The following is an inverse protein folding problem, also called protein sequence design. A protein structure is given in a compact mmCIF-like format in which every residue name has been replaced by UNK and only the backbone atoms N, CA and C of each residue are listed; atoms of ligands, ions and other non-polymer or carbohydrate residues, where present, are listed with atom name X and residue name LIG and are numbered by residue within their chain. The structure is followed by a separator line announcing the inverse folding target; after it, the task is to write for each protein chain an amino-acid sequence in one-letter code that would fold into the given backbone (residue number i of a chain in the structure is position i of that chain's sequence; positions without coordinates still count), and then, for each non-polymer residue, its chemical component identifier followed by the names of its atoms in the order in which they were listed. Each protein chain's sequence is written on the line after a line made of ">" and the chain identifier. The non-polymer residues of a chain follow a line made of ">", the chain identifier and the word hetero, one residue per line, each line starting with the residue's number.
data_IF_397977294648
#
_entry.id   IF_397977294648
#
_cell.length_a   1.000
_cell.length_b   1.000
_cell.length_c   1.000
_cell.angle_alpha   90.00
_cell.angle_beta   90.00
_cell.angle_gamma   90.00
#
_symmetry.space_group_name_H-M   'P 1'
#
loop_
_entity.id
_entity.type
_entity.pdbx_description
1 polymer ?
#
# COMPACT_ATOMS: atom_id res chain seq x y z
N UNK A 1 -11.71 6.11 -18.94
CA UNK A 1 -10.88 4.80 -19.27
C UNK A 1 -11.81 3.87 -18.88
N UNK A 2 -12.14 3.46 -17.53
CA UNK A 2 -12.57 2.50 -17.20
C UNK A 2 -14.07 1.69 -17.97
N UNK A 3 -14.92 2.74 -18.56
CA UNK A 3 -15.91 2.48 -19.50
C UNK A 3 -15.04 2.01 -20.31
N UNK A 4 -14.17 1.98 -21.04
CA UNK A 4 -13.69 1.89 -22.29
C UNK A 4 -12.29 0.28 -21.64
N UNK A 5 -11.56 0.18 -20.91
CA UNK A 5 -11.30 -1.11 -20.49
C UNK A 5 -11.94 -2.13 -20.38
N UNK A 6 -13.17 -1.96 -19.50
CA UNK A 6 -14.40 -2.41 -19.14
C UNK A 6 -14.79 -3.46 -20.56
N UNK A 7 -14.68 -2.50 -21.64
CA UNK A 7 -15.38 -3.36 -23.02
C UNK A 7 -14.13 -4.80 -23.45
N UNK A 8 -13.32 -4.46 -23.28
CA UNK A 8 -12.10 -4.96 -23.27
C UNK A 8 -11.62 -6.42 -22.69
N UNK A 9 -11.91 -6.05 -20.97
CA UNK A 9 -11.96 -7.34 -20.33
C UNK A 9 -12.99 -8.47 -20.32
N UNK A 10 -14.11 -7.74 -20.38
CA UNK A 10 -15.22 -7.93 -20.86
C UNK A 10 -15.37 -9.64 -22.29
N UNK A 11 -14.28 -8.68 -23.16
CA UNK A 11 -14.50 -9.31 -24.07
C UNK A 11 -13.11 -10.68 -24.27
N UNK A 12 -12.95 -11.12 -23.06
CA UNK A 12 -11.54 -11.68 -22.90
C UNK A 12 -12.22 -13.04 -21.82
N UNK A 13 -13.22 -12.64 -21.11
CA UNK A 13 -14.15 -13.73 -20.65
C UNK A 13 -13.58 -13.18 -18.98
N UNK A 14 -12.74 -12.12 -19.11
CA UNK A 14 -12.62 -11.05 -17.55
C UNK A 14 -14.01 -10.82 -16.85
N UNK A 15 -14.78 -11.57 -16.14
CA UNK A 15 -16.23 -10.71 -15.98
C UNK A 15 -16.61 -12.04 -14.12
N UNK A 16 -17.37 -11.43 -13.52
CA UNK A 16 -17.60 -11.81 -12.31
C UNK A 16 -19.68 -11.71 -12.17
N UNK A 17 -20.24 -12.43 -11.31
CA UNK A 17 -21.40 -11.98 -11.12
C UNK A 17 -21.62 -11.79 -10.22
N UNK A 18 -22.59 -10.57 -9.58
CA UNK A 18 -22.81 -10.55 -8.13
C UNK A 18 -23.43 -11.55 -7.39
N UNK A 19 -22.57 -12.13 -6.69
CA UNK A 19 -23.02 -13.30 -5.90
C UNK A 19 -23.98 -12.37 -4.67
N UNK A 20 -24.07 -11.43 -4.36
CA UNK A 20 -25.30 -11.14 -3.43
C UNK A 20 -26.40 -10.55 -4.04
N UNK A 21 -26.84 -10.67 -5.50
CA UNK A 21 -28.01 -10.55 -6.31
C UNK A 21 -28.79 -11.58 -6.84
N UNK A 22 -27.83 -12.75 -6.44
CA UNK A 22 -28.50 -13.71 -6.72
C UNK A 22 -30.28 -14.38 -6.84
N UNK A 23 -30.22 -14.59 -8.28
CA UNK A 23 -32.61 -14.76 -8.41
C UNK A 23 -32.62 -13.39 -9.02
N UNK A 24 -32.16 -12.08 -9.12
CA UNK A 24 -32.52 -10.75 -9.39
C UNK A 24 -31.86 -10.93 -10.70
N UNK A 25 -33.04 -9.78 -11.64
CA UNK A 25 -32.26 -9.64 -12.86
C UNK A 25 -30.93 -8.81 -13.29
N UNK A 26 -30.62 -8.00 -12.03
CA UNK A 26 -29.37 -7.77 -12.24
C UNK A 26 -27.99 -8.78 -11.45
N UNK A 27 -28.27 -9.63 -11.11
CA UNK A 27 -27.21 -10.59 -10.53
C UNK A 27 -26.85 -11.54 -11.79
N UNK A 28 -27.47 -11.72 -12.75
CA UNK A 28 -27.07 -12.10 -14.34
C UNK A 28 -26.62 -11.30 -14.76
N UNK A 29 -26.35 -10.31 -15.07
CA UNK A 29 -25.34 -9.24 -15.71
C UNK A 29 -23.87 -9.38 -14.86
N UNK A 30 -23.14 -9.59 -16.52
CA UNK A 30 -22.06 -9.23 -16.54
C UNK A 30 -20.92 -8.88 -15.35
N UNK A 31 -20.38 -8.54 -14.62
CA UNK A 31 -19.41 -7.48 -14.34
C UNK A 31 -18.59 -7.61 -14.72
N UNK A 32 -17.38 -6.77 -15.05
CA UNK A 32 -16.04 -6.63 -15.62
C UNK A 32 -15.36 -6.90 -14.34
N UNK A 33 -14.06 -7.63 -14.50
CA UNK A 33 -13.14 -7.99 -13.15
C UNK A 33 -11.94 -7.11 -13.58
N UNK A 34 -11.04 -7.33 -12.53
CA UNK A 34 -9.60 -6.87 -12.74
C UNK A 34 -9.26 -5.12 -13.32
N UNK A 35 -10.48 -3.86 -12.44
CA UNK A 35 -10.50 -2.65 -13.36
C UNK A 35 -9.91 -1.87 -12.45
N UNK A 36 -9.24 -2.53 -11.72
CA UNK A 36 -7.85 -2.08 -10.72
C UNK A 36 -6.45 -1.63 -11.79
N UNK A 37 -6.60 -2.23 -12.82
CA UNK A 37 -5.13 -1.92 -13.66
C UNK A 37 -5.42 -0.77 -14.22
N UNK A 38 -6.98 -0.35 -14.40
CA UNK A 38 -6.47 0.68 -14.88
C UNK A 38 -6.21 2.41 -14.10
N UNK A 39 -7.11 2.20 -12.80
CA UNK A 39 -6.82 3.32 -11.92
C UNK A 39 -5.07 2.83 -11.67
N UNK A 40 -4.54 1.48 -11.70
CA UNK A 40 -2.99 1.78 -10.91
C UNK A 40 -1.98 2.41 -12.29
N UNK A 41 -2.48 1.77 -13.56
CA UNK A 41 -1.82 2.63 -14.38
C UNK A 41 -1.77 4.16 -14.60
N UNK A 42 -2.94 4.51 -14.52
CA UNK A 42 -3.15 6.35 -14.09
C UNK A 42 -2.52 6.92 -12.72
N UNK A 43 -2.54 5.85 -11.43
CA UNK A 43 -1.52 6.83 -10.67
C UNK A 43 -0.40 6.40 -10.96
N UNK A 44 0.75 5.49 -11.85
CA UNK A 44 1.72 5.07 -12.09
C UNK A 44 2.28 6.16 -13.39
N UNK A 45 1.56 6.59 -14.19
CA UNK A 45 1.74 7.83 -15.11
C UNK A 45 1.68 9.17 -14.43
N UNK A 46 0.42 9.29 -13.59
CA UNK A 46 0.76 10.45 -12.63
C UNK A 46 2.13 11.27 -11.36
N UNK A 47 2.00 9.74 -10.59
CA UNK A 47 3.85 9.87 -10.06
C UNK A 47 5.10 9.82 -11.14
N UNK A 48 5.07 9.26 -12.15
CA UNK A 48 5.81 9.14 -13.24
C UNK A 48 6.36 10.93 -13.35
N UNK A 49 5.07 11.43 -13.96
CA UNK A 49 5.09 12.96 -14.38
C UNK A 49 5.76 13.72 -13.10
N UNK A 50 4.82 13.84 -11.98
CA UNK A 50 4.89 14.21 -10.64
C UNK A 50 6.72 14.23 -10.11
N UNK A 51 7.06 12.81 -10.87
CA UNK A 51 8.75 12.68 -10.41
C UNK A 51 9.69 13.70 -11.61
N UNK A 52 9.21 13.86 -12.81
CA UNK A 52 9.83 14.73 -13.77
C UNK A 52 9.49 15.75 -13.23
N UNK A 53 8.66 16.59 -12.78
CA UNK A 53 8.72 17.79 -12.55
C UNK A 53 9.11 18.08 -11.32
N UNK A 54 9.46 17.34 -10.28
CA UNK A 54 9.61 17.61 -8.87
C UNK A 54 10.69 17.26 -8.55
N UNK A 55 11.73 16.39 -8.90
CA UNK A 55 12.78 15.85 -8.42
C UNK A 55 14.22 16.04 -9.49
N UNK A 56 14.50 16.60 -8.84
CA UNK A 56 16.25 16.67 -9.86
C UNK A 56 17.03 15.21 -9.40
N UNK A 57 17.83 15.19 -10.29
CA UNK A 57 18.68 13.88 -10.33
C UNK A 57 19.91 13.49 -8.98
N UNK A 58 19.98 15.04 -8.39
CA UNK A 58 20.86 14.57 -7.15
C UNK A 58 19.90 14.60 -5.94
N UNK A 59 18.93 14.48 -6.13
CA UNK A 59 17.84 14.54 -4.77
C UNK A 59 18.46 12.71 -4.25
N UNK A 60 18.74 12.92 -2.99
CA UNK A 60 18.74 11.69 -1.80
C UNK A 60 17.25 11.03 -1.86
N UNK A 61 16.16 11.66 -1.82
CA UNK A 61 14.84 10.68 -2.47
C UNK A 61 14.73 9.98 -3.28
N UNK A 62 15.58 10.21 -4.56
CA UNK A 62 15.10 9.57 -5.51
C UNK A 62 15.33 8.06 -5.88
N UNK A 63 16.23 7.71 -4.68
CA UNK A 63 16.03 6.69 -4.83
C UNK A 63 15.30 5.44 -3.98
N UNK A 64 14.42 5.82 -2.83
CA UNK A 64 13.60 5.72 -2.02
C UNK A 64 12.18 5.87 -3.10
N UNK A 65 11.97 6.58 -3.49
CA UNK A 65 10.76 7.16 -4.14
C UNK A 65 10.59 6.04 -5.80
N UNK A 66 11.66 5.93 -6.16
CA UNK A 66 11.89 4.91 -7.26
C UNK A 66 11.35 3.62 -6.88
N UNK A 67 12.14 3.12 -6.03
CA UNK A 67 12.13 2.29 -5.17
C UNK A 67 10.38 1.65 -4.55
N UNK A 68 10.05 2.76 -4.07
CA UNK A 68 8.43 2.85 -3.88
C UNK A 68 7.05 2.37 -5.45
N UNK A 69 7.72 3.04 -6.54
CA UNK A 69 7.18 3.14 -7.36
C UNK A 69 7.52 1.58 -7.67
N UNK A 70 8.40 1.49 -8.13
CA UNK A 70 8.82 -0.08 -8.50
C UNK A 70 8.15 -1.16 -7.77
N UNK A 71 7.86 -1.05 -6.61
CA UNK A 71 7.05 -2.18 -5.59
C UNK A 71 5.63 -2.26 -5.60
N UNK A 72 4.63 -0.70 -5.86
CA UNK A 72 3.64 -0.53 -6.39
C UNK A 72 3.66 -0.86 -7.77
N UNK A 73 4.08 -0.65 -8.85
CA UNK A 73 4.38 -1.13 -10.00
C UNK A 73 4.11 -2.99 -10.09
N UNK A 74 4.96 -3.51 -9.53
CA UNK A 74 5.19 -5.01 -9.10
C UNK A 74 3.93 -5.33 -8.55
N UNK A 75 2.98 -4.84 -7.49
CA UNK A 75 2.01 -5.05 -6.71
C UNK A 75 0.86 -5.19 -7.59
N UNK A 76 0.81 -4.14 -8.31
CA UNK A 76 -0.82 -3.50 -9.80
C UNK A 76 -0.77 -4.98 -10.60
N UNK A 77 0.80 -5.49 -11.16
CA UNK A 77 1.26 -6.81 -11.87
C UNK A 77 0.56 -7.40 -11.63
N UNK A 78 1.33 -8.20 -10.14
CA UNK A 78 0.92 -9.44 -9.86
C UNK A 78 -0.51 -9.30 -8.98
N UNK A 79 -1.57 -8.28 -8.64
CA UNK A 79 -2.85 -8.31 -8.41
C UNK A 79 -3.29 -8.62 -10.14
N UNK A 80 -3.21 -8.05 -10.85
CA UNK A 80 -3.77 -8.50 -12.33
C UNK A 80 -3.57 -10.36 -12.65
N UNK A 81 -2.22 -10.38 -12.47
CA UNK A 81 -1.76 -12.01 -12.98
C UNK A 81 -2.28 -12.61 -11.86
N UNK A 82 -2.88 -12.25 -10.55
CA UNK A 82 -3.72 -13.27 -9.62
C UNK A 82 -4.89 -13.26 -10.08
N UNK A 83 -5.33 -11.90 -10.51
CA UNK A 83 -6.98 -12.54 -11.12
C UNK A 83 -7.08 -13.20 -12.36
N UNK A 84 -6.05 -13.01 -13.19
CA UNK A 84 -5.72 -13.82 -14.59
C UNK A 84 -5.88 -15.13 -14.45
N UNK A 85 -5.08 -15.79 -13.48
CA UNK A 85 -4.26 -17.25 -13.72
C UNK A 85 -4.97 -17.67 -12.46
N UNK A 86 -5.82 -17.42 -11.55
CA UNK A 86 -6.19 -18.21 -10.41
C UNK A 86 -5.35 -18.36 -9.34
N UNK A 87 -4.23 -17.62 -9.18
CA UNK A 87 -2.68 -17.96 -7.88
C UNK A 87 -3.35 -19.12 -7.13
N UNK A 88 -2.62 -20.19 -6.50
CA UNK A 88 -3.04 -20.56 -5.14
C UNK A 88 -2.68 -19.96 -4.33
N UNK A 89 -3.25 -19.96 -3.34
CA UNK A 89 -3.09 -18.74 -1.28
C UNK A 89 -2.07 -18.95 -1.48
N UNK A 90 -1.39 -20.45 -1.40
CA UNK A 90 0.28 -20.03 -0.45
C UNK A 90 1.17 -19.31 -1.66
N UNK A 91 0.74 -19.38 -2.54
CA UNK A 91 1.93 -18.28 -3.60
C UNK A 91 0.83 -16.89 -3.34
N UNK A 92 -0.02 -16.44 -3.39
CA UNK A 92 -0.71 -15.40 -2.93
C UNK A 92 0.38 -14.57 -0.99
N UNK A 93 0.49 -15.53 -0.76
CA UNK A 93 1.32 -15.02 0.49
C UNK A 93 2.52 -14.03 0.08
N UNK A 94 3.47 -15.34 -0.68
CA UNK A 94 4.59 -14.96 -1.02
C UNK A 94 4.87 -13.39 -1.96
N UNK A 95 4.09 -13.46 -3.19
CA UNK A 95 4.15 -12.81 -4.31
C UNK A 95 4.06 -11.14 -3.29
N UNK A 96 3.32 -10.72 -2.46
CA UNK A 96 3.61 -9.55 -1.81
C UNK A 96 5.19 -9.50 -1.55
N UNK A 97 5.60 -9.76 -0.29
CA UNK A 97 7.33 -10.27 0.10
C UNK A 97 7.49 -10.05 -1.17
N UNK A 98 7.80 -10.29 -2.28
CA UNK A 98 8.91 -10.24 -3.40
C UNK A 98 8.90 -9.00 -3.91
N UNK A 99 7.39 -8.35 -4.25
CA UNK A 99 7.22 -6.55 -4.70
C UNK A 99 7.47 -6.11 -3.31
N UNK A 100 7.31 -6.26 -2.65
CA UNK A 100 8.27 -5.07 -1.47
C UNK A 100 9.74 -5.16 -1.47
N UNK A 101 10.24 -5.94 -1.81
CA UNK A 101 11.93 -5.90 -2.14
C UNK A 101 11.97 -4.99 -2.52
N UNK A 102 12.30 -4.14 -3.55
CA UNK A 102 12.59 -2.91 -3.74
C UNK A 102 12.88 -1.71 -2.78
N UNK A 103 11.01 -1.48 -2.04
CA UNK A 103 11.22 -0.31 -1.10
C UNK A 103 11.77 -0.76 0.00
N UNK A 104 12.25 -2.01 0.71
CA UNK A 104 12.64 -2.93 1.73
C UNK A 104 14.24 -2.83 1.37
N UNK A 105 15.19 -2.55 0.12
CA UNK A 105 16.34 -2.35 -0.12
C UNK A 105 16.99 -0.86 -0.34
N UNK A 106 15.64 -0.25 -0.46
CA UNK A 106 16.14 1.29 -0.36
C UNK A 106 15.49 1.86 0.79
N UNK A 107 15.55 0.80 1.21
CA UNK A 107 14.64 1.99 3.09
C UNK A 107 16.34 2.13 3.72
N UNK A 108 16.62 4.01 3.91
CA UNK A 108 17.71 3.92 4.47
C UNK A 108 17.31 4.40 6.28
N UNK A 109 16.14 4.19 6.46
CA UNK A 109 15.67 4.80 8.05
C UNK A 109 15.98 4.23 9.05
N UNK A 110 16.15 4.40 10.27
CA UNK A 110 16.36 3.78 11.20
C UNK A 110 15.86 2.79 11.59
N UNK A 111 15.98 1.49 12.30
CA UNK A 111 15.49 0.33 12.59
C UNK A 111 15.55 0.36 13.92
N UNK A 112 15.24 1.37 15.04
CA UNK A 112 14.91 1.60 16.44
C UNK A 112 13.55 2.15 16.49
N UNK A 113 12.72 0.64 17.44
CA UNK A 113 11.73 0.73 17.46
C UNK A 113 11.21 1.68 19.28
N UNK A 114 10.52 2.67 19.12
CA UNK A 114 10.07 3.59 20.90
C UNK A 114 9.14 2.38 21.31
N UNK A 115 9.26 1.93 22.54
CA UNK A 115 8.42 1.37 22.93
C UNK A 115 7.39 1.64 23.53
N UNK A 116 6.16 1.81 23.58
CA UNK A 116 4.84 2.31 23.74
C UNK A 116 5.18 2.42 25.53
N UNK A 117 4.33 3.90 26.33
CA UNK A 117 4.77 4.01 27.56
C UNK A 117 4.06 3.14 28.49
N UNK A 118 3.14 2.47 28.19
CA UNK A 118 2.78 1.63 28.92
C UNK A 118 3.47 0.07 29.12
N UNK A 119 4.38 -0.35 28.35
CA UNK A 119 4.99 -1.38 28.35
C UNK A 119 6.25 -0.92 28.62
N UNK A 120 6.71 -0.14 28.81
CA UNK A 120 7.97 0.54 29.51
C UNK A 120 8.87 -0.03 30.91
N UNK A 121 7.30 0.34 31.84
CA UNK A 121 7.61 -0.36 33.05
C UNK A 121 7.84 -1.55 33.46
N UNK A 122 7.70 -3.11 32.12
CA UNK A 122 7.71 -4.17 31.82
C UNK A 122 9.05 -4.86 31.71
N UNK A 123 9.53 -3.56 29.96
CA UNK A 123 10.94 -3.80 29.15
C UNK A 123 11.74 -3.18 30.22
N UNK A 124 12.10 -2.00 30.68
CA UNK A 124 12.92 -1.75 31.13
C UNK A 124 13.60 -0.79 30.08
N UNK A 125 13.43 -0.71 28.73
CA UNK A 125 13.82 -0.24 27.79
C UNK A 125 12.80 0.94 27.19
N UNK A 126 13.56 1.91 27.04
CA UNK A 126 12.82 3.00 26.26
C UNK A 126 12.46 2.95 24.27
N UNK A 127 13.68 2.65 24.48
CA UNK A 127 14.38 2.44 22.87
C UNK A 127 14.77 0.94 22.37
N UNK A 128 14.55 0.18 21.16
CA UNK A 128 14.87 -0.91 20.47
C UNK A 128 15.72 -1.13 19.57
N UNK A 129 16.83 -1.52 19.19
CA UNK A 129 17.20 -1.47 17.75
C UNK A 129 16.61 -3.27 17.54
N UNK A 130 16.33 -3.07 16.53
CA UNK A 130 15.33 -4.44 15.91
C UNK A 130 16.49 -4.88 14.57
N UNK A 131 16.70 -3.61 13.94
CA UNK A 131 18.12 -4.21 12.90
C UNK A 131 17.41 -4.98 11.65
N UNK A 132 17.92 -6.39 11.25
CA UNK A 132 17.31 -6.90 10.33
C UNK A 132 15.82 -7.53 10.54
N UNK A 133 15.48 -7.93 12.01
CA UNK A 133 14.02 -8.15 12.25
C UNK A 133 13.03 -7.00 12.02
N UNK A 134 13.71 -5.84 11.88
CA UNK A 134 12.39 -4.75 11.37
C UNK A 134 12.30 -4.73 10.18
N UNK A 135 13.55 -5.15 9.19
CA UNK A 135 13.10 -5.20 7.95
C UNK A 135 12.13 -6.38 7.46
N UNK A 136 12.34 -7.21 8.04
CA UNK A 136 11.03 -8.75 8.18
C UNK A 136 10.09 -8.00 8.21
N UNK A 137 9.93 -7.18 9.53
CA UNK A 137 8.53 -6.57 9.91
C UNK A 137 8.02 -5.72 8.91
N UNK A 138 8.89 -5.06 8.61
CA UNK A 138 7.89 -4.41 7.53
C UNK A 138 7.72 -4.75 6.07
N UNK A 139 8.67 -5.96 5.55
CA UNK A 139 8.06 -7.39 4.51
C UNK A 139 6.78 -7.84 5.15
N UNK A 140 6.25 -7.82 6.02
CA UNK A 140 5.68 -8.92 7.07
C UNK A 140 4.18 -7.78 6.60
N UNK A 141 4.36 -6.36 7.52
CA UNK A 141 3.31 -5.64 7.05
C UNK A 141 3.04 -5.65 5.83
N UNK A 142 3.87 -5.52 4.99
CA UNK A 142 3.26 -5.17 2.91
C UNK A 142 2.23 -6.48 2.64
N UNK A 143 2.80 -7.61 3.40
CA UNK A 143 2.00 -8.37 3.28
C UNK A 143 0.88 -8.72 3.56
N UNK A 144 0.84 -8.39 4.87
CA UNK A 144 -0.83 -8.33 5.95
C UNK A 144 -1.55 -7.52 4.98
N UNK A 145 -0.98 -6.07 4.69
CA UNK A 145 -2.03 -5.16 4.64
C UNK A 145 -2.74 -5.14 3.16
N UNK A 146 -1.71 -5.72 1.80
CA UNK A 146 -2.04 -6.45 0.74
C UNK A 146 -3.67 -7.18 0.89
N UNK A 147 -3.53 -8.43 2.38
CA UNK A 147 -4.22 -10.12 1.85
C UNK A 147 -5.44 -9.22 2.89
N UNK A 148 -4.95 -8.43 4.07
CA UNK A 148 -6.43 -8.05 5.10
C UNK A 148 -7.70 -7.52 3.86
N UNK A 149 -7.05 -6.42 3.02
CA UNK A 149 -7.98 -5.50 2.01
C UNK A 149 -8.80 -7.18 1.76
N UNK A 150 -7.93 -7.83 0.65
CA UNK A 150 -8.72 -9.00 -0.10
C UNK A 150 -9.52 -9.81 0.61
N UNK A 151 -9.17 -10.15 2.12
CA UNK A 151 -10.22 -11.12 2.56
C UNK A 151 -11.76 -9.83 3.49
N UNK A 152 -11.32 -8.65 3.06
CA UNK A 152 -12.12 -7.86 3.78
C UNK A 152 -13.46 -7.21 2.06
N UNK A 153 -12.92 -7.88 1.38
CA UNK A 153 -13.82 -7.92 0.23
C UNK A 153 -15.17 -8.54 0.19
N UNK A 154 -15.62 -8.24 -1.13
CA UNK A 154 -17.02 -9.14 -1.51
C UNK A 154 -18.42 -8.33 -1.34
N UNK A 155 -18.54 -7.09 -0.90
CA UNK A 155 -19.45 -6.33 -1.05
C UNK A 155 -19.29 -5.03 -2.13
N UNK A 156 -20.28 -4.48 -2.89
CA UNK A 156 -19.98 -3.55 -3.89
C UNK A 156 -19.54 -2.84 -3.41
N UNK A 157 -18.10 -1.98 -3.69
CA UNK A 157 -17.51 -0.76 -3.06
C UNK A 157 -16.59 -0.91 -1.70
N UNK A 158 -16.65 -2.27 -1.20
CA UNK A 158 -15.88 -2.06 0.22
C UNK A 158 -14.82 -1.78 -0.09
N UNK A 159 -14.14 -2.25 -0.92
CA UNK A 159 -12.57 -2.13 -1.21
C UNK A 159 -11.92 -1.22 -1.21
N UNK A 160 -13.02 -0.21 -2.07
CA UNK A 160 -12.53 0.99 -2.83
C UNK A 160 -12.94 2.18 -1.40
N UNK A 161 -14.29 1.75 -0.80
CA UNK A 161 -14.33 2.51 0.44
C UNK A 161 -13.57 2.75 1.27
N UNK A 162 -13.26 1.25 1.78
CA UNK A 162 -12.27 1.44 3.05
C UNK A 162 -10.68 1.63 2.82
N UNK A 163 -10.17 1.69 1.79
CA UNK A 163 -8.74 2.18 0.92
C UNK A 163 -9.12 3.97 0.54
N UNK A 164 -9.92 4.22 0.32
CA UNK A 164 -10.40 5.75 0.45
C UNK A 164 -10.56 6.42 1.57
N UNK A 165 -10.80 6.00 2.78
CA UNK A 165 -10.92 6.15 4.49
C UNK A 165 -9.78 6.12 4.98
N UNK A 166 -9.02 5.22 4.78
CA UNK A 166 -7.33 4.80 4.88
C UNK A 166 -6.43 5.88 4.69
N UNK A 167 -6.71 6.13 3.39
CA UNK A 167 -5.92 7.11 2.25
C UNK A 167 -6.04 8.51 2.92
N UNK A 168 -7.61 9.11 3.30
CA UNK A 168 -7.61 10.46 3.92
C UNK A 168 -7.26 10.40 5.09
N UNK A 169 -7.36 9.64 5.77
CA UNK A 169 -6.57 9.28 7.09
C UNK A 169 -4.99 9.84 7.40
N UNK A 170 -5.04 8.94 6.38
CA UNK A 170 -2.86 9.05 5.96
C UNK A 170 -2.67 10.52 5.79
N UNK A 171 -3.46 10.67 5.04
CA UNK A 171 -3.12 12.45 4.27
C UNK A 171 -3.14 13.66 5.01
N UNK A 172 -4.42 13.23 5.99
CA UNK A 172 -4.93 14.17 7.35
C UNK A 172 -3.60 14.07 8.23
N UNK A 173 -3.47 13.14 8.85
CA UNK A 173 -2.20 12.36 9.71
C UNK A 173 -0.70 13.05 9.61
N UNK A 174 -0.20 13.26 8.05
CA UNK A 174 0.45 13.73 7.56
C UNK A 174 0.99 15.22 7.45
N UNK A 175 -0.56 15.90 7.23
CA UNK A 175 -0.91 16.84 6.91
C UNK A 175 -0.45 17.78 8.29
N UNK A 176 -1.53 16.89 9.22
CA UNK A 176 -1.48 17.41 10.85
C UNK A 176 0.34 17.80 11.58
N UNK A 177 0.75 15.88 11.42
CA UNK A 177 2.53 16.28 11.65
C UNK A 177 3.17 17.48 11.01
N UNK A 178 2.69 17.57 9.81
CA UNK A 178 3.73 18.43 8.93
C UNK A 178 3.65 19.93 9.51
N UNK A 179 2.27 20.64 9.85
CA UNK A 179 1.77 21.47 10.81
C UNK A 179 2.45 21.95 12.14
N UNK A 180 3.52 20.83 12.82
CA UNK A 180 3.42 20.57 14.16
C UNK A 180 5.28 20.67 14.71
N UNK A 181 5.76 20.10 12.84
CA UNK A 181 6.82 19.58 13.57
C UNK A 181 7.77 20.74 12.67
N UNK A 182 8.41 21.67 12.92
CA UNK A 182 9.70 22.99 11.99
C UNK A 182 10.28 21.66 10.67
N UNK A 183 10.66 22.46 10.12
CA UNK A 183 11.34 21.32 8.68
C UNK A 183 12.29 21.05 8.98
N UNK A 184 13.47 20.95 9.64
CA UNK A 184 14.75 20.49 10.34
C UNK A 184 14.34 18.79 10.81
N UNK A 185 13.54 18.49 11.48
CA UNK A 185 13.53 17.07 11.93
C UNK A 185 12.32 16.53 11.25
N UNK A 186 11.99 16.95 9.96
CA UNK A 186 10.98 16.37 9.12
C UNK A 186 11.29 15.12 8.02
N UNK A 187 12.76 15.74 7.89
CA UNK A 187 13.58 14.21 7.19
C UNK A 187 13.61 13.03 7.86
N UNK A 188 13.67 12.96 9.43
CA UNK A 188 13.74 11.94 10.42
C UNK A 188 11.96 11.66 10.61
N UNK A 189 11.73 12.31 10.92
CA UNK A 189 9.90 12.23 11.10
C UNK A 189 9.54 12.01 9.68
N UNK A 190 9.60 11.95 8.97
CA UNK A 190 8.98 11.91 7.55
C UNK A 190 9.24 10.17 7.16
N UNK A 191 10.72 9.49 7.27
CA UNK A 191 11.02 8.44 7.50
C UNK A 191 10.48 7.48 8.45
N UNK A 192 10.20 8.22 9.52
CA UNK A 192 9.44 7.70 11.05
C UNK A 192 8.57 7.46 10.78
N UNK A 193 7.51 8.36 10.36
CA UNK A 193 5.96 8.04 9.74
C UNK A 193 5.71 7.41 8.72
N UNK A 194 6.71 6.98 7.85
CA UNK A 194 6.64 6.42 6.58
C UNK A 194 6.45 5.20 7.04
N UNK A 195 6.55 4.53 8.19
CA UNK A 195 6.05 2.90 8.57
C UNK A 195 5.48 2.89 9.74
N UNK A 196 6.06 3.92 10.71
CA UNK A 196 5.62 3.63 12.15
C UNK A 196 4.21 4.24 12.38
N UNK A 197 3.34 4.44 11.42
CA UNK A 197 2.18 4.89 12.25
C UNK A 197 1.09 4.01 13.46
N UNK A 198 1.88 3.05 13.51
CA UNK A 198 1.33 2.16 14.58
C UNK A 198 1.90 2.57 15.94
N UNK A 199 2.74 3.80 15.97
CA UNK A 199 3.68 4.46 17.44
C UNK A 199 2.23 5.76 17.73
N UNK A 200 1.20 5.73 18.19
CA UNK A 200 0.91 6.23 19.48
C UNK A 200 1.63 6.91 20.35
N UNK A 201 2.76 7.58 20.19
CA UNK A 201 2.78 8.39 21.53
C UNK A 201 2.89 10.08 21.05
N UNK A 202 1.85 10.87 21.24
CA UNK A 202 1.94 12.25 21.93
C UNK A 202 3.21 12.56 22.11
N UNK A 203 3.71 13.63 21.04
CA UNK A 203 4.72 14.31 21.88
C UNK A 203 4.09 15.73 22.66
N UNK A 204 4.13 15.73 24.01
CA UNK A 204 4.52 17.07 24.07
C UNK A 204 5.81 17.15 24.29
#
# INVERSE_FOLDING_TARGET
>A
MIPVASKYVSRRNLFGYDINKKGTPDGSIKVPESLGIVVGIVFLVVTILFQYFNFTADSNWLVEYNAALASIYFMILLGFVDDVLDVPWRVKLVLPSIAALPLLMAYAGHTTIIIPKPLVPYVGLENLDLGWIYKLYMGLLAVFCTNSINIHAGINGLEVGQTVVIACAFLFMVSSIRMTIPNSDFCDVGISVRWSSINWGHCE
#
